data_IF_374989499381
#
_entry.id   IF_374989499381
#
_cell.length_a   1.000
_cell.length_b   1.000
_cell.length_c   1.000
_cell.angle_alpha   90.00
_cell.angle_beta   90.00
_cell.angle_gamma   90.00
#
_symmetry.space_group_name_H-M   'P 1'
#
loop_
_entity.id
_entity.type
_entity.pdbx_description
1 polymer ?
#
# COMPACT_ATOMS: atom_id res chain seq x y z
N UNK A 1 8.45 -0.81 -18.42
CA UNK A 1 8.58 -0.71 -17.08
C UNK A 1 9.86 -0.33 -16.83
N UNK A 2 9.71 0.21 -15.55
CA UNK A 2 11.38 0.46 -15.17
C UNK A 2 11.05 0.09 -13.70
N UNK A 3 12.37 -0.07 -12.37
CA UNK A 3 12.46 -0.40 -11.50
C UNK A 3 13.12 0.53 -10.86
N UNK A 4 12.94 1.16 -9.91
CA UNK A 4 13.60 2.18 -8.69
C UNK A 4 14.38 1.56 -7.63
N UNK A 5 15.13 1.71 -7.15
CA UNK A 5 16.14 0.85 -5.88
C UNK A 5 16.44 2.05 -5.27
N UNK A 6 16.15 2.28 -3.99
CA UNK A 6 16.71 3.74 -3.19
C UNK A 6 17.17 2.95 -1.88
N UNK A 7 18.61 2.68 -1.88
CA UNK A 7 19.39 2.34 -0.18
C UNK A 7 19.63 3.26 0.42
N UNK A 8 19.26 3.64 1.42
CA UNK A 8 19.87 4.76 2.59
C UNK A 8 21.24 3.91 3.14
N UNK A 9 22.15 4.39 3.21
CA UNK A 9 23.07 4.71 3.80
C UNK A 9 23.31 5.42 5.20
N UNK A 10 23.50 5.10 5.97
CA UNK A 10 24.18 5.21 7.77
C UNK A 10 25.33 6.64 7.40
N UNK A 11 25.17 7.73 7.66
CA UNK A 11 26.32 9.33 7.55
C UNK A 11 27.02 9.55 8.68
N UNK A 12 27.21 10.56 8.98
CA UNK A 12 27.67 11.21 10.43
C UNK A 12 26.44 11.66 11.06
N UNK A 13 26.56 11.89 12.40
CA UNK A 13 25.40 12.54 13.77
C UNK A 13 24.42 11.01 14.01
N UNK A 14 25.03 9.74 13.28
CA UNK A 14 23.91 8.44 14.14
C UNK A 14 24.75 7.50 14.61
N UNK A 15 24.88 6.85 15.83
CA UNK A 15 24.86 5.47 16.49
C UNK A 15 24.23 4.62 14.98
N UNK A 16 25.33 3.61 14.98
CA UNK A 16 24.65 2.37 14.33
C UNK A 16 23.39 1.69 14.51
N UNK A 17 23.38 1.63 16.56
CA UNK A 17 22.13 1.31 17.22
C UNK A 17 20.88 2.44 16.78
N UNK A 18 20.82 3.41 17.05
CA UNK A 18 19.93 4.55 16.92
C UNK A 18 19.83 4.26 14.96
N UNK A 19 20.78 4.48 13.86
CA UNK A 19 20.44 3.86 12.59
C UNK A 19 19.79 2.99 12.35
N UNK A 20 19.88 1.81 13.04
CA UNK A 20 18.91 0.32 12.86
C UNK A 20 17.45 0.60 13.65
N UNK A 21 17.44 1.09 15.05
CA UNK A 21 15.99 1.52 15.14
C UNK A 21 14.98 2.71 14.80
N UNK A 22 15.81 3.64 14.04
CA UNK A 22 15.34 4.65 13.20
C UNK A 22 14.29 4.45 12.29
N UNK A 23 13.09 5.22 12.27
CA UNK A 23 11.65 4.61 11.69
C UNK A 23 12.20 5.58 10.33
N UNK A 24 12.32 5.25 9.38
CA UNK A 24 12.96 5.48 7.25
C UNK A 24 11.83 4.65 7.07
N UNK A 25 11.26 6.23 6.20
CA UNK A 25 10.16 5.88 5.35
C UNK A 25 10.65 6.81 3.46
N UNK A 26 10.48 5.90 2.28
CA UNK A 26 10.96 6.37 1.61
C UNK A 26 9.81 6.33 0.24
N UNK A 27 9.52 7.71 -0.10
CA UNK A 27 8.31 7.39 -1.31
C UNK A 27 8.91 7.92 -2.92
N UNK A 28 8.55 7.98 -3.64
CA UNK A 28 8.71 7.85 -4.85
C UNK A 28 8.02 9.41 -5.25
N UNK A 29 8.03 10.56 -5.79
CA UNK A 29 7.45 11.59 -6.04
C UNK A 29 7.54 11.85 -7.51
N UNK A 30 6.58 12.57 -8.11
CA UNK A 30 6.83 13.11 -9.29
C UNK A 30 6.86 12.36 -10.54
N UNK A 31 6.01 11.56 -10.15
CA UNK A 31 5.91 10.24 -11.39
C UNK A 31 4.64 10.32 -11.77
N UNK A 32 4.55 10.18 -13.27
CA UNK A 32 3.63 9.46 -13.97
C UNK A 32 3.13 8.03 -14.05
N UNK A 33 2.23 7.36 -14.02
CA UNK A 33 1.51 6.10 -13.48
C UNK A 33 0.96 5.04 -14.87
N UNK A 34 0.43 6.34 -15.33
CA UNK A 34 -0.54 5.70 -16.93
C UNK A 34 0.89 5.82 -17.84
N UNK A 35 0.69 4.70 -18.91
CA UNK A 35 1.16 4.71 -19.95
C UNK A 35 0.74 4.01 -20.78
N UNK A 36 1.13 3.98 -22.33
CA UNK A 36 0.95 3.56 -22.97
C UNK A 36 1.92 2.51 -24.09
N UNK A 37 1.36 1.42 -24.39
CA UNK A 37 3.05 0.80 -24.90
C UNK A 37 2.37 0.64 -26.38
N UNK A 38 3.49 0.64 -27.22
CA UNK A 38 3.98 0.00 -28.73
C UNK A 38 3.99 -1.15 -28.38
N UNK A 39 3.16 -2.52 -28.92
CA UNK A 39 3.71 -3.72 -29.03
C UNK A 39 4.61 -4.14 -30.19
N UNK A 40 4.55 -3.27 -30.76
CA UNK A 40 6.01 -3.15 -32.14
C UNK A 40 7.12 -3.01 -31.72
N UNK A 41 7.32 -2.26 -30.60
CA UNK A 41 8.91 -1.59 -30.25
C UNK A 41 9.01 -2.40 -29.03
N UNK A 42 7.49 -2.58 -28.40
CA UNK A 42 7.90 -2.44 -26.98
C UNK A 42 8.20 -1.08 -25.75
N UNK A 43 8.28 -0.05 -26.62
CA UNK A 43 8.60 1.08 -25.98
C UNK A 43 7.35 1.36 -24.98
N UNK A 44 7.70 2.19 -23.88
CA UNK A 44 6.63 2.29 -23.08
C UNK A 44 6.84 3.94 -23.12
N UNK A 45 5.36 4.83 -23.14
CA UNK A 45 5.61 5.60 -23.05
C UNK A 45 4.46 6.28 -22.18
N UNK A 46 5.06 7.32 -21.36
CA UNK A 46 4.32 8.02 -20.16
C UNK A 46 3.03 8.41 -20.50
N UNK A 47 1.87 8.94 -19.98
CA UNK A 47 0.46 9.37 -20.47
C UNK A 47 -0.38 9.60 -19.16
N UNK A 48 -0.60 11.01 -19.31
CA UNK A 48 -1.33 11.69 -18.17
C UNK A 48 -0.27 12.57 -17.63
N UNK A 49 -0.75 13.01 -16.31
CA UNK A 49 -0.26 14.19 -15.86
C UNK A 49 0.52 12.94 -14.26
N UNK A 50 1.67 14.01 -14.00
CA UNK A 50 2.13 13.75 -12.74
C UNK A 50 0.79 13.37 -11.71
N UNK A 51 0.67 11.95 -11.11
CA UNK A 51 0.15 12.10 -9.36
C UNK A 51 0.19 12.67 -8.32
N UNK A 52 -1.25 13.25 -7.90
CA UNK A 52 -1.04 13.79 -6.97
C UNK A 52 -0.12 13.06 -5.76
N UNK A 53 -0.12 11.53 -5.77
CA UNK A 53 -0.38 10.83 -4.44
C UNK A 53 1.27 9.75 -4.82
N UNK A 54 2.29 9.90 -4.03
CA UNK A 54 3.64 9.57 -4.15
C UNK A 54 3.33 7.90 -4.30
N UNK A 55 4.68 7.31 -4.58
CA UNK A 55 4.84 5.77 -4.93
C UNK A 55 5.48 4.85 -3.39
N UNK A 56 4.57 4.63 -2.93
CA UNK A 56 5.52 3.98 -1.72
C UNK A 56 6.16 2.97 -2.07
N UNK A 57 6.73 2.40 -1.91
CA UNK A 57 8.25 1.21 -2.52
C UNK A 57 8.02 0.10 -1.40
N UNK A 58 8.15 -1.21 -1.74
CA UNK A 58 8.28 -2.24 -0.39
C UNK A 58 9.72 -2.14 -0.44
N UNK A 59 9.96 -2.34 0.97
CA UNK A 59 11.75 -2.21 1.15
C UNK A 59 12.02 -3.63 2.47
N UNK A 60 13.45 -4.07 2.61
CA UNK A 60 14.21 -4.42 3.35
C UNK A 60 15.05 -4.06 3.94
N UNK A 61 15.05 -4.44 5.62
CA UNK A 61 16.04 -3.10 5.86
C UNK A 61 16.20 -1.64 5.37
N UNK A 62 17.44 -1.25 4.48
CA UNK A 62 17.29 -0.02 4.44
C UNK A 62 17.26 0.09 2.92
N UNK A 63 16.87 -0.62 2.12
CA UNK A 63 16.65 -0.66 0.48
C UNK A 63 14.94 -1.00 0.29
N UNK A 64 14.35 0.16 -0.46
CA UNK A 64 13.53 -0.27 -1.00
C UNK A 64 13.48 0.06 -2.36
N UNK A 65 12.20 -0.90 -2.93
CA UNK A 65 12.02 -0.76 -4.18
C UNK A 65 10.67 -0.76 -5.17
N UNK A 66 10.36 -0.16 -6.14
CA UNK A 66 9.10 0.11 -6.95
C UNK A 66 9.15 0.04 -8.08
N UNK A 67 8.09 -0.16 -8.64
CA UNK A 67 7.97 -0.27 -10.22
C UNK A 67 7.79 1.36 -10.72
N UNK A 68 8.18 1.30 -11.53
CA UNK A 68 7.94 2.84 -12.12
C UNK A 68 7.96 2.95 -13.63
N UNK A 69 6.77 3.54 -14.26
CA UNK A 69 6.80 3.99 -15.82
C UNK A 69 7.58 4.63 -16.14
N UNK A 70 8.75 4.44 -17.39
CA UNK A 70 9.62 4.87 -17.95
C UNK A 70 9.62 6.39 -18.37
N UNK A 71 10.10 7.51 -17.68
CA UNK A 71 10.04 8.80 -17.67
C UNK A 71 11.23 9.25 -17.23
N UNK A 72 11.28 10.62 -17.96
CA UNK A 72 12.32 12.23 -17.89
C UNK A 72 11.85 12.77 -16.78
N UNK A 73 12.61 12.90 -15.32
CA UNK A 73 12.33 13.83 -14.51
C UNK A 73 13.34 15.17 -14.82
N UNK A 74 13.19 16.46 -15.00
CA UNK A 74 14.30 17.24 -14.42
C UNK A 74 14.82 17.81 -13.60
N UNK A 75 15.92 18.43 -13.98
CA UNK A 75 16.85 18.63 -12.81
C UNK A 75 16.42 19.32 -11.90
N UNK A 76 16.62 19.48 -10.79
CA UNK A 76 16.05 20.07 -9.37
C UNK A 76 14.97 19.27 -9.04
N UNK A 77 13.69 18.80 -10.11
CA UNK A 77 12.70 17.72 -9.28
C UNK A 77 13.25 17.10 -8.02
N UNK A 78 12.22 17.04 -7.15
CA UNK A 78 12.65 16.17 -6.34
C UNK A 78 11.73 14.57 -6.87
N UNK A 79 13.31 13.80 -6.51
CA UNK A 79 12.93 12.31 -7.24
C UNK A 79 12.75 11.46 -5.71
N UNK A 80 12.62 11.81 -4.57
CA UNK A 80 12.41 10.97 -3.19
C UNK A 80 12.49 11.69 -2.01
N UNK A 81 10.96 11.30 -1.45
CA UNK A 81 11.00 11.97 -0.42
C UNK A 81 11.45 10.60 0.85
N UNK A 82 12.22 11.47 1.99
CA UNK A 82 12.99 10.83 2.78
C UNK A 82 12.03 10.74 4.33
N UNK A 83 11.46 10.40 4.74
CA UNK A 83 11.00 10.75 6.12
C UNK A 83 11.70 9.74 7.24
N UNK A 84 12.52 10.36 8.06
CA UNK A 84 12.90 9.83 9.50
C UNK A 84 12.18 10.52 10.55
N UNK A 85 12.01 10.09 11.80
CA UNK A 85 10.74 10.00 12.77
C UNK A 85 9.87 11.30 12.53
N UNK A 86 9.17 10.76 10.93
CA UNK A 86 8.05 11.69 10.81
C UNK A 86 8.53 13.02 9.91
N UNK A 87 9.74 13.35 10.20
CA UNK A 87 10.42 14.74 9.73
C UNK A 87 10.69 14.43 8.06
N UNK A 88 10.04 14.68 7.19
CA UNK A 88 10.59 14.60 5.38
C UNK A 88 11.55 15.46 5.23
N UNK A 89 12.18 15.00 4.38
CA UNK A 89 13.37 15.82 3.89
C UNK A 89 13.72 15.07 2.30
N UNK A 90 13.43 16.09 1.11
CA UNK A 90 13.48 16.31 -0.07
C UNK A 90 14.93 15.87 -0.92
N UNK A 91 15.20 14.60 -1.40
CA UNK A 91 15.92 14.25 -2.48
C UNK A 91 15.90 14.83 -3.74
N UNK A 92 16.62 15.34 -4.54
CA UNK A 92 16.78 15.89 -6.07
C UNK A 92 17.78 15.80 -6.28
N UNK A 93 18.09 15.64 -8.02
CA UNK A 93 19.29 15.71 -8.43
C UNK A 93 19.77 16.79 -9.41
N UNK A 94 21.03 17.28 -9.48
CA UNK A 94 20.86 18.55 -10.46
C UNK A 94 20.90 18.33 -11.42
N UNK A 95 20.76 17.26 -12.26
CA UNK A 95 20.76 16.55 -13.37
C UNK A 95 19.35 15.97 -13.54
N UNK A 96 18.46 15.85 -15.83
CA UNK A 96 17.56 15.01 -15.40
C UNK A 96 17.92 13.59 -15.04
N UNK A 97 17.10 13.16 -15.24
CA UNK A 97 17.49 11.45 -14.77
C UNK A 97 16.22 10.92 -15.41
N UNK A 98 16.45 9.91 -16.05
CA UNK A 98 15.35 9.30 -16.70
C UNK A 98 15.77 7.66 -16.29
N UNK A 99 14.43 7.08 -16.12
CA UNK A 99 14.21 5.99 -15.86
C UNK A 99 14.28 5.18 -16.79
N UNK A 100 15.06 3.89 -17.18
CA UNK A 100 15.11 3.03 -18.24
C UNK A 100 14.47 2.08 -18.13
N UNK A 101 13.53 1.91 -18.91
CA UNK A 101 12.90 0.52 -19.50
C UNK A 101 13.70 -0.87 -19.40
N UNK A 102 13.04 -1.49 -18.55
CA UNK A 102 13.60 -2.87 -18.15
C UNK A 102 14.82 -2.67 -17.42
N UNK A 103 15.06 -2.35 -16.45
CA UNK A 103 16.57 -1.55 -16.43
C UNK A 103 15.87 -1.54 -14.77
N UNK A 104 16.97 -1.67 -13.56
CA UNK A 104 17.23 -1.23 -12.57
C UNK A 104 17.82 0.29 -12.36
N UNK A 105 17.50 1.28 -11.52
CA UNK A 105 17.78 2.60 -11.46
C UNK A 105 18.01 2.49 -10.16
N UNK A 106 19.13 2.46 -9.59
CA UNK A 106 20.11 2.47 -7.84
C UNK A 106 20.26 3.53 -7.62
N UNK A 107 20.03 3.60 -6.25
CA UNK A 107 20.32 5.26 -5.91
C UNK A 107 20.78 4.74 -4.22
N UNK A 108 21.81 5.42 -4.23
CA UNK A 108 22.69 4.79 -2.64
C UNK A 108 22.88 6.58 -2.08
N UNK A 109 21.76 6.58 -1.52
CA UNK A 109 21.46 8.07 -0.13
C UNK A 109 21.76 8.23 0.92
N UNK A 110 23.32 8.56 1.49
CA UNK A 110 23.53 9.29 2.76
C UNK A 110 22.88 9.58 3.31
N UNK A 111 22.43 9.46 4.26
CA UNK A 111 21.65 10.43 5.37
C UNK A 111 22.55 10.82 6.79
N UNK A 112 22.87 12.22 6.79
CA UNK A 112 24.06 12.70 7.78
C UNK A 112 23.20 13.86 8.83
N UNK A 113 23.35 13.36 9.92
CA UNK A 113 22.48 14.41 10.96
C UNK A 113 23.26 15.23 11.38
N UNK A 114 22.72 16.64 11.44
CA UNK A 114 23.56 17.90 11.97
C UNK A 114 23.77 18.31 13.24
N UNK A 115 24.56 18.28 13.87
CA UNK A 115 24.32 19.21 14.97
C UNK A 115 24.55 20.37 15.28
N UNK A 116 23.88 21.02 15.70
CA UNK A 116 22.98 20.82 17.23
C UNK A 116 21.32 20.53 16.84
N UNK A 117 21.08 20.58 15.29
CA UNK A 117 19.64 21.08 14.76
C UNK A 117 18.73 20.24 14.89
N UNK A 118 19.95 18.42 14.87
CA UNK A 118 18.95 17.25 14.73
C UNK A 118 19.00 17.22 13.07
N UNK A 119 18.76 18.24 12.21
CA UNK A 119 18.32 17.82 11.19
C UNK A 119 19.31 17.13 9.96
N UNK A 120 18.29 16.89 9.13
CA UNK A 120 19.13 15.68 8.49
C UNK A 120 19.93 16.53 7.15
N UNK A 121 20.65 16.08 6.55
CA UNK A 121 21.02 15.93 4.66
C UNK A 121 21.17 15.45 3.94
N UNK A 122 20.81 14.85 2.57
CA UNK A 122 20.84 13.97 2.22
C UNK A 122 21.87 14.20 1.12
N UNK A 123 22.62 13.01 1.05
CA UNK A 123 23.75 13.03 0.22
C UNK A 123 23.85 11.39 -0.87
N UNK A 124 24.07 12.53 -2.30
CA UNK A 124 24.24 10.59 -3.44
C UNK A 124 25.19 10.39 -3.29
N UNK A 125 25.90 9.25 -2.79
CA UNK A 125 26.92 8.59 -2.55
C UNK A 125 26.96 7.55 -4.00
N UNK A 126 26.01 7.05 -4.78
CA UNK A 126 26.39 6.54 -5.77
C UNK A 126 25.03 6.23 -6.83
N UNK A 127 25.27 6.09 -7.94
CA UNK A 127 23.87 5.63 -8.85
C UNK A 127 24.36 4.70 -9.95
N UNK A 128 23.61 3.97 -10.87
CA UNK A 128 23.79 3.50 -11.37
C UNK A 128 22.62 2.36 -12.01
N UNK A 129 22.86 1.81 -13.01
CA UNK A 129 21.33 1.45 -13.98
C UNK A 129 22.02 0.00 -14.43
N UNK A 130 21.58 -1.19 -13.75
CA UNK A 130 22.24 -2.78 -13.66
C UNK A 130 20.95 -2.92 -14.38
N UNK A 131 21.12 -4.31 -14.71
CA UNK A 131 20.16 -5.24 -15.48
C UNK A 131 19.43 -5.28 -14.17
N UNK A 132 18.09 -5.60 -14.59
CA UNK A 132 16.88 -5.98 -13.79
C UNK A 132 16.77 -7.29 -12.79
N UNK A 133 17.30 -7.21 -11.55
CA UNK A 133 17.27 -8.50 -10.77
C UNK A 133 15.73 -8.89 -11.03
N UNK A 134 15.35 -9.64 -10.40
CA UNK A 134 14.17 -10.31 -10.05
C UNK A 134 14.17 -10.49 -8.68
N UNK A 135 13.33 -10.10 -8.01
CA UNK A 135 13.38 -10.39 -6.48
C UNK A 135 11.89 -10.21 -5.99
N UNK A 136 11.59 -10.49 -4.67
CA UNK A 136 10.40 -10.79 -4.01
C UNK A 136 9.54 -9.65 -3.27
N UNK A 137 10.73 -7.89 -3.68
CA UNK A 137 10.45 -7.02 -3.19
C UNK A 137 10.02 -6.28 -4.24
N UNK A 138 10.65 -6.45 -5.51
CA UNK A 138 10.05 -6.36 -6.73
C UNK A 138 8.90 -6.72 -7.17
N UNK A 139 8.88 -7.79 -6.95
CA UNK A 139 7.68 -9.34 -7.40
C UNK A 139 6.43 -9.76 -6.41
N UNK A 140 6.30 -8.63 -5.24
CA UNK A 140 4.52 -8.94 -4.63
C UNK A 140 3.75 -8.49 -5.71
N UNK A 141 4.62 -7.07 -7.02
CA UNK A 141 3.69 -7.33 -8.54
C UNK A 141 4.26 -8.69 -8.97
N UNK A 142 3.64 -9.75 -8.61
CA UNK A 142 3.53 -11.05 -9.50
C UNK A 142 2.62 -10.64 -10.63
N UNK A 143 2.96 -10.57 -12.25
CA UNK A 143 2.08 -10.62 -12.93
C UNK A 143 0.59 -11.44 -12.92
N UNK A 144 0.32 -10.73 -12.64
CA UNK A 144 -1.47 -11.34 -12.22
C UNK A 144 -1.89 -10.80 -13.04
N UNK A 145 -2.22 -11.89 -14.03
CA UNK A 145 -3.11 -11.41 -14.93
C UNK A 145 -4.92 -11.36 -13.94
N UNK A 146 -4.80 -10.01 -13.94
CA UNK A 146 -6.45 -9.73 -13.30
C UNK A 146 -7.65 -9.80 -13.91
N UNK A 147 -8.37 -10.52 -13.84
CA UNK A 147 -9.69 -10.44 -14.55
C UNK A 147 -10.18 -8.87 -13.94
N UNK A 148 -10.94 -8.14 -14.65
CA UNK A 148 -10.74 -6.35 -14.91
C UNK A 148 -12.29 -6.66 -14.93
N UNK A 149 -13.16 -6.29 -14.17
CA UNK A 149 -14.48 -6.19 -14.01
C UNK A 149 -14.85 -4.46 -13.84
N UNK A 150 -15.63 -3.86 -15.07
CA UNK A 150 -16.51 -2.81 -14.64
C UNK A 150 -17.44 -2.80 -14.07
N UNK A 151 -17.65 -2.29 -12.86
CA UNK A 151 -18.88 -2.71 -12.55
C UNK A 151 -19.75 -1.67 -12.85
N UNK A 152 -20.90 -1.82 -13.79
CA UNK A 152 -21.74 -0.67 -13.94
C UNK A 152 -23.35 -0.92 -12.87
N UNK A 153 -23.63 0.20 -12.59
CA UNK A 153 -24.74 0.54 -11.26
C UNK A 153 -25.77 -0.83 -11.03
N UNK A 154 -26.05 -1.57 -12.06
CA UNK A 154 -27.16 -2.27 -12.00
C UNK A 154 -27.31 -4.00 -11.05
N UNK A 155 -26.06 -4.42 -10.96
CA UNK A 155 -25.50 -5.45 -10.44
C UNK A 155 -23.83 -6.12 -10.49
N UNK A 156 -23.04 -6.05 -10.03
CA UNK A 156 -21.68 -6.36 -10.12
C UNK A 156 -21.76 -7.76 -10.46
N UNK A 157 -22.87 -8.64 -10.48
CA UNK A 157 -22.31 -9.89 -11.13
C UNK A 157 -23.14 -10.22 -12.33
N UNK A 158 -23.46 -8.75 -13.06
CA UNK A 158 -24.35 -8.78 -14.01
C UNK A 158 -22.72 -8.89 -14.79
N UNK A 159 -21.89 -7.67 -14.40
CA UNK A 159 -20.57 -7.81 -15.13
C UNK A 159 -19.79 -8.71 -14.75
N UNK A 160 -19.65 -9.85 -14.38
CA UNK A 160 -19.45 -10.93 -14.00
C UNK A 160 -19.31 -11.45 -15.34
N UNK A 161 -20.71 -12.30 -15.34
CA UNK A 161 -21.94 -12.84 -16.14
C UNK A 161 -21.89 -12.54 -17.98
N UNK A 162 -21.38 -11.33 -17.87
CA UNK A 162 -21.49 -11.09 -19.07
C UNK A 162 -20.22 -11.15 -19.30
N UNK A 163 -18.99 -11.57 -18.76
CA UNK A 163 -17.57 -11.58 -19.81
C UNK A 163 -17.65 -13.12 -19.51
N UNK A 164 -18.51 -14.23 -19.43
CA UNK A 164 -18.81 -15.29 -19.69
C UNK A 164 -17.59 -16.09 -18.96
N UNK A 165 -16.97 -16.07 -17.79
CA UNK A 165 -16.19 -16.75 -16.88
C UNK A 165 -17.13 -17.04 -15.61
N UNK A 166 -16.42 -18.39 -15.38
CA UNK A 166 -16.73 -18.84 -14.08
C UNK A 166 -15.78 -18.11 -13.01
N UNK A 167 -16.82 -18.03 -11.70
CA UNK A 167 -16.80 -17.63 -11.23
C UNK A 167 -15.60 -18.22 -9.94
N UNK A 168 -15.38 -19.44 -9.78
CA UNK A 168 -14.56 -20.40 -9.31
C UNK A 168 -13.39 -20.47 -9.62
N UNK A 169 -13.05 -19.73 -11.15
CA UNK A 169 -11.77 -19.45 -12.42
C UNK A 169 -11.09 -18.17 -11.48
N UNK A 170 -11.85 -17.44 -10.95
CA UNK A 170 -11.54 -16.07 -10.22
C UNK A 170 -10.36 -15.81 -9.05
N UNK A 171 -9.14 -15.61 -9.50
CA UNK A 171 -7.91 -16.06 -8.24
C UNK A 171 -7.57 -14.93 -8.17
N UNK A 172 -7.25 -13.68 -9.30
CA UNK A 172 -7.13 -12.06 -9.24
C UNK A 172 -8.20 -11.33 -9.63
N UNK A 173 -8.68 -10.25 -8.83
CA UNK A 173 -9.55 -9.74 -9.15
C UNK A 173 -9.42 -8.61 -9.26
N UNK A 174 -9.71 -7.45 -10.38
CA UNK A 174 -9.74 -5.90 -10.33
C UNK A 174 -10.93 -5.69 -10.59
N UNK A 175 -11.76 -4.52 -9.53
CA UNK A 175 -12.98 -3.68 -9.98
C UNK A 175 -12.60 -2.40 -10.01
N UNK A 176 -13.24 -1.78 -11.43
CA UNK A 176 -13.45 -0.65 -11.48
C UNK A 176 -14.91 0.04 -11.47
N UNK A 177 -15.52 1.00 -11.46
CA UNK A 177 -16.46 1.25 -11.45
C UNK A 177 -17.33 1.51 -9.98
N UNK A 178 -19.06 1.43 -10.12
CA UNK A 178 -19.65 1.54 -9.28
C UNK A 178 -20.00 0.34 -8.22
N UNK A 179 -19.83 0.13 -7.02
CA UNK A 179 -20.22 -0.84 -5.92
C UNK A 179 -21.09 -0.59 -4.71
N UNK A 180 -21.86 -1.21 -4.73
CA UNK A 180 -22.85 -1.20 -3.03
C UNK A 180 -22.91 -2.12 -2.72
N UNK A 181 -23.21 -1.99 -1.09
CA UNK A 181 -23.47 -2.76 -0.41
C UNK A 181 -23.58 -4.84 -0.26
N UNK A 182 -24.60 -4.80 -1.20
CA UNK A 182 -25.25 -6.24 -2.16
C UNK A 182 -24.17 -6.85 -2.88
N UNK A 183 -23.31 -5.97 -3.73
CA UNK A 183 -22.32 -6.45 -4.47
C UNK A 183 -21.41 -6.98 -3.72
N UNK A 184 -20.93 -6.42 -2.91
CA UNK A 184 -19.37 -7.22 -1.79
C UNK A 184 -19.85 -8.14 -1.24
N UNK A 185 -21.29 -9.04 -0.79
CA UNK A 185 -21.59 -9.83 -0.45
C UNK A 185 -20.98 -10.95 -1.62
N UNK A 186 -20.73 -10.85 -2.22
CA UNK A 186 -20.14 -11.75 -3.38
C UNK A 186 -18.97 -11.55 -3.95
N UNK A 187 -18.17 -11.53 -2.98
CA UNK A 187 -16.55 -11.59 -2.50
C UNK A 187 -16.15 -12.95 -1.81
N UNK A 188 -17.67 -12.89 -0.96
CA UNK A 188 -17.27 -14.00 -0.40
C UNK A 188 -17.04 -15.54 -1.23
N UNK A 189 -16.56 -16.17 0.06
CA UNK A 189 -15.86 -17.91 -0.18
C UNK A 189 -17.16 -18.81 -1.33
N UNK A 190 -18.49 -18.10 -0.88
CA UNK A 190 -19.51 -18.98 -1.39
C UNK A 190 -19.82 -18.29 -3.15
N UNK A 191 -19.17 -16.89 -3.25
CA UNK A 191 -19.52 -16.72 -4.76
C UNK A 191 -18.15 -16.93 -5.42
N UNK A 192 -16.90 -17.02 -4.42
CA UNK A 192 -15.16 -16.53 -5.16
C UNK A 192 -14.53 -17.38 -4.38
N UNK A 193 -14.75 -19.01 -4.35
CA UNK A 193 -14.14 -19.92 -3.70
C UNK A 193 -12.54 -19.84 -3.89
N UNK A 194 -11.86 -19.30 -4.84
CA UNK A 194 -10.44 -19.39 -5.66
C UNK A 194 -9.76 -17.76 -4.98
N UNK A 195 -10.92 -16.34 -4.62
CA UNK A 195 -9.72 -15.59 -4.85
C UNK A 195 -8.98 -15.52 -3.78
N UNK A 196 -8.14 -14.84 -4.27
CA UNK A 196 -6.66 -14.67 -3.62
C UNK A 196 -6.17 -13.38 -3.90
N UNK A 197 -6.14 -12.52 -4.85
CA UNK A 197 -5.83 -10.80 -4.45
C UNK A 197 -6.85 -9.89 -5.03
N UNK A 198 -7.36 -9.50 -4.66
CA UNK A 198 -8.57 -8.60 -4.84
C UNK A 198 -8.14 -6.71 -4.62
N UNK A 199 -8.13 -6.32 -6.30
CA UNK A 199 -7.84 -4.96 -5.96
C UNK A 199 -9.06 -3.83 -6.30
N UNK A 200 -9.57 -2.83 -5.71
CA UNK A 200 -10.46 -2.60 -5.49
C UNK A 200 -9.77 -1.08 -5.17
N UNK A 201 -8.87 -0.51 -5.81
CA UNK A 201 -8.44 0.93 -5.85
C UNK A 201 -9.23 1.49 -6.40
N UNK A 202 -9.66 1.83 -7.81
CA UNK A 202 -10.60 2.23 -8.51
C UNK A 202 -12.33 2.39 -8.35
N UNK A 203 -12.60 1.54 -7.22
CA UNK A 203 -13.84 1.70 -6.69
C UNK A 203 -14.38 2.95 -6.43
N UNK A 204 -15.73 2.93 -7.04
CA UNK A 204 -16.33 4.05 -6.86
C UNK A 204 -17.30 3.37 -5.53
N UNK A 205 -17.33 3.84 -4.47
CA UNK A 205 -17.61 3.41 -3.34
C UNK A 205 -19.15 3.90 -2.86
N UNK A 206 -20.50 3.71 -3.71
CA UNK A 206 -21.40 4.84 -3.46
C UNK A 206 -22.25 4.98 -1.65
N UNK A 207 -21.86 4.05 -0.99
CA UNK A 207 -22.30 3.66 0.45
C UNK A 207 -21.37 4.09 1.93
N UNK A 208 -19.47 4.04 1.23
CA UNK A 208 -18.59 4.26 1.45
C UNK A 208 -18.39 3.35 2.73
N UNK A 209 -19.19 2.04 2.75
CA UNK A 209 -18.84 1.72 3.70
C UNK A 209 -18.00 0.36 3.27
N UNK A 210 -16.74 -0.20 4.35
CA UNK A 210 -15.76 -1.43 3.74
C UNK A 210 -16.17 -2.82 4.08
N UNK A 211 -16.15 -3.75 3.18
CA UNK A 211 -16.63 -5.36 3.98
C UNK A 211 -15.94 -6.40 2.53
N UNK A 212 -15.69 -7.32 2.99
CA UNK A 212 -15.42 -8.29 1.85
C UNK A 212 -16.01 -8.98 2.32
N UNK A 213 -16.35 -9.53 3.30
CA UNK A 213 -17.07 -10.81 4.01
C UNK A 213 -16.22 -12.03 3.93
N UNK A 214 -16.81 -13.40 4.18
CA UNK A 214 -15.50 -14.27 4.72
C UNK A 214 -14.86 -14.76 3.43
N UNK A 215 -13.56 -14.89 2.73
CA UNK A 215 -12.71 -14.69 2.15
C UNK A 215 -11.50 -15.57 2.20
N UNK A 216 -11.82 -17.00 2.59
CA UNK A 216 -10.84 -17.99 3.21
C UNK A 216 -9.62 -17.99 2.35
N UNK A 217 -9.36 -17.81 1.30
CA UNK A 217 -8.54 -17.98 0.46
C UNK A 217 -7.66 -16.39 -0.15
N UNK A 218 -8.03 -15.24 0.70
CA UNK A 218 -7.96 -13.53 0.30
C UNK A 218 -6.55 -13.65 1.17
N UNK A 219 -5.57 -13.18 0.18
CA UNK A 219 -4.50 -12.83 0.57
C UNK A 219 -3.77 -11.80 0.49
N UNK A 220 -4.42 -10.91 -0.35
CA UNK A 220 -4.03 -9.29 -0.39
C UNK A 220 -4.96 -9.05 -0.77
N UNK A 221 -5.28 -7.30 -0.59
CA UNK A 221 -6.44 -6.86 -0.68
C UNK A 221 -5.81 -5.21 -0.80
N UNK A 222 -6.10 -4.59 -2.40
CA UNK A 222 -5.99 -3.09 -2.59
C UNK A 222 -7.02 -2.36 -2.46
N UNK A 223 -7.49 -1.72 -0.99
CA UNK A 223 -8.39 -0.59 -0.84
C UNK A 223 -8.58 0.74 -1.54
N UNK A 224 -9.92 1.54 -2.12
CA UNK A 224 -9.74 2.50 -2.46
C UNK A 224 -9.73 3.71 -1.39
N UNK A 225 -9.46 4.99 -1.49
CA UNK A 225 -9.18 5.88 -0.09
C UNK A 225 -10.75 6.55 -0.05
N UNK A 226 -11.45 6.01 -0.42
CA UNK A 226 -13.06 6.70 -0.30
C UNK A 226 -14.22 6.33 0.60
N UNK A 227 -13.74 5.34 1.66
CA UNK A 227 -14.06 4.54 2.07
C UNK A 227 -14.06 5.13 3.99
N UNK A 228 -15.19 5.18 4.54
CA UNK A 228 -15.16 6.57 5.51
C UNK A 228 -15.53 5.32 6.45
N UNK A 229 -15.76 4.31 6.75
CA UNK A 229 -15.82 3.35 7.63
C UNK A 229 -16.12 1.44 7.46
N UNK A 230 -15.37 0.51 8.48
CA UNK A 230 -15.07 -0.75 8.03
C UNK A 230 -16.99 -1.35 9.19
N UNK A 231 -17.33 -2.51 7.97
CA UNK A 231 -18.05 -2.68 8.50
C UNK A 231 -18.50 -3.42 9.53
N UNK A 232 -19.33 -3.67 9.74
CA UNK A 232 -18.91 -5.51 11.08
C UNK A 232 -18.55 -6.64 10.33
N UNK A 233 -17.78 -7.41 10.93
CA UNK A 233 -17.41 -8.43 10.15
C UNK A 233 -16.31 -8.33 8.97
N UNK A 234 -16.03 -6.80 8.58
CA UNK A 234 -15.47 -6.06 7.58
C UNK A 234 -14.60 -7.27 6.39
N UNK A 235 -13.36 -8.08 6.80
CA UNK A 235 -12.65 -8.86 7.01
C UNK A 235 -12.26 -10.02 8.03
N UNK A 236 -13.14 -9.96 8.70
CA UNK A 236 -12.93 -11.14 9.76
C UNK A 236 -13.04 -12.53 9.09
N UNK A 237 -13.46 -12.87 8.41
CA UNK A 237 -13.34 -14.10 7.82
C UNK A 237 -12.40 -14.14 6.81
N UNK A 238 -11.49 -13.79 6.80
CA UNK A 238 -10.11 -13.66 5.77
C UNK A 238 -8.73 -14.23 6.75
N UNK A 239 -8.68 -15.26 6.70
CA UNK A 239 -7.50 -15.46 8.31
C UNK A 239 -6.09 -15.72 7.18
N UNK A 240 -6.16 -15.95 5.70
CA UNK A 240 -4.83 -15.82 5.46
C UNK A 240 -4.27 -14.40 4.76
N UNK A 241 -5.47 -13.28 5.31
CA UNK A 241 -5.08 -11.58 4.73
C UNK A 241 -3.52 -11.26 5.50
N UNK A 242 -2.58 -11.27 4.82
CA UNK A 242 -1.57 -10.61 5.35
C UNK A 242 -0.86 -9.20 5.08
N UNK A 243 0.07 -8.55 6.11
CA UNK A 243 0.92 -7.54 5.55
C UNK A 243 -0.15 -6.79 5.93
N UNK A 244 0.29 -5.29 5.98
CA UNK A 244 -0.25 -3.90 6.75
C UNK A 244 -1.75 -3.79 5.32
N UNK A 245 -2.60 -3.60 5.88
CA UNK A 245 -3.67 -2.75 5.36
C UNK A 245 -3.66 -1.26 5.32
N UNK A 246 -3.61 -0.73 4.25
CA UNK A 246 -3.84 1.06 4.81
C UNK A 246 -5.24 0.98 5.18
N UNK A 247 -5.23 1.23 6.56
CA UNK A 247 -7.08 2.25 6.54
C UNK A 247 -6.61 3.79 6.29
N UNK A 248 -7.67 3.44 5.18
CA UNK A 248 -7.41 5.03 4.86
C UNK A 248 -7.87 6.62 5.35
N UNK A 249 -7.50 7.69 5.01
CA UNK A 249 -7.91 8.70 5.47
C UNK A 249 -9.71 8.98 5.38
N UNK A 250 -10.19 9.43 6.38
CA UNK A 250 -11.49 9.93 6.17
C UNK A 250 -12.42 8.46 7.04
N UNK A 251 -11.74 7.54 7.12
CA UNK A 251 -12.47 6.44 7.94
C UNK A 251 -12.39 7.08 9.53
N UNK A 252 -13.39 7.09 9.44
CA UNK A 252 -14.05 7.37 11.54
C UNK A 252 -14.32 6.58 12.47
N UNK A 253 -14.90 5.31 11.23
CA UNK A 253 -15.51 4.31 12.53
C UNK A 253 -14.83 2.52 11.79
N UNK A 254 -14.48 2.15 12.99
CA UNK A 254 -13.99 0.39 12.35
C UNK A 254 -14.71 -0.47 13.14
N UNK A 255 -15.92 -1.28 12.59
CA UNK A 255 -17.10 -1.72 13.07
C UNK A 255 -16.49 -2.94 13.95
N UNK A 256 -17.98 -3.42 14.92
CA UNK A 256 -17.88 -5.03 15.36
C UNK A 256 -16.78 -6.08 14.54
N UNK A 257 -15.65 -6.42 15.42
CA UNK A 257 -15.19 -7.95 14.55
C UNK A 257 -14.50 -7.33 13.50
N UNK A 258 -14.39 -5.72 13.17
CA UNK A 258 -14.10 -5.77 11.55
C UNK A 258 -12.86 -6.66 10.90
N UNK A 259 -11.68 -6.62 11.60
CA UNK A 259 -11.00 -7.64 11.41
C UNK A 259 -10.33 -8.48 12.30
N UNK A 260 -11.49 -9.32 13.07
CA UNK A 260 -11.52 -9.94 13.73
C UNK A 260 -10.37 -11.32 13.32
N UNK A 261 -9.30 -11.48 14.13
CA UNK A 261 -8.93 -13.37 13.77
C UNK A 261 -8.01 -13.08 12.39
N UNK A 262 -8.03 -12.13 11.90
CA UNK A 262 -6.81 -12.04 10.67
C UNK A 262 -5.40 -12.06 11.54
N UNK A 263 -4.46 -12.94 9.70
CA UNK A 263 -2.88 -12.73 10.13
C UNK A 263 -2.24 -11.50 9.23
N UNK A 264 -3.13 -10.35 9.28
CA UNK A 264 -2.56 -9.20 9.48
C UNK A 264 -0.84 -8.76 10.23
N UNK A 265 -0.35 -8.12 9.99
CA UNK A 265 1.34 -8.46 10.58
C UNK A 265 1.78 -6.46 10.05
N UNK A 266 2.97 -6.52 11.10
CA UNK A 266 3.49 -5.38 10.83
C UNK A 266 2.89 -3.85 11.71
N UNK A 267 2.89 -2.88 11.31
CA UNK A 267 2.42 -1.85 11.98
C UNK A 267 0.71 -1.64 11.70
N UNK A 268 -0.14 -1.39 12.58
CA UNK A 268 -1.37 -0.85 12.69
C UNK A 268 -1.28 0.55 12.53
N UNK A 269 -1.78 1.16 11.16
CA UNK A 269 -1.81 2.94 11.26
C UNK A 269 -3.49 3.14 11.16
N UNK A 270 -3.37 3.64 12.22
CA UNK A 270 -4.78 4.08 12.22
C UNK A 270 -4.40 5.75 11.88
N UNK A 271 -5.88 6.56 11.00
CA UNK A 271 -6.11 7.27 10.25
C UNK A 271 -6.27 8.33 11.39
N UNK A 272 -6.34 9.63 10.94
CA UNK A 272 -6.17 10.86 12.35
C UNK A 272 -7.86 11.40 12.35
N UNK A 273 -8.88 10.87 11.67
CA UNK A 273 -9.81 10.97 11.29
C UNK A 273 -10.46 10.06 12.17
N UNK A 274 -10.49 8.83 12.61
CA UNK A 274 -10.73 7.44 13.33
C UNK A 274 -11.52 8.54 14.77
N UNK A 275 -12.45 8.06 14.97
CA UNK A 275 -13.05 8.22 16.15
C UNK A 275 -13.88 7.32 17.25
N UNK A 276 -14.11 6.21 16.50
CA UNK A 276 -14.83 5.05 17.15
C UNK A 276 -13.75 3.80 16.36
N UNK A 277 -13.88 2.68 17.99
CA UNK A 277 -13.10 1.35 17.37
C UNK A 277 -14.24 0.64 18.20
N UNK A 278 -14.64 -0.54 17.35
CA UNK A 278 -15.63 -1.38 18.61
C UNK A 278 -15.10 -2.05 18.98
N UNK A 279 -16.78 -2.82 19.51
CA UNK A 279 -16.20 -4.42 20.27
C UNK A 279 -15.18 -5.22 19.74
N UNK A 280 -14.22 -6.02 20.14
CA UNK A 280 -13.34 -7.01 18.98
C UNK A 280 -12.82 -6.37 17.61
N UNK A 281 -12.71 -4.95 17.15
CA UNK A 281 -12.95 -4.90 15.92
C UNK A 281 -11.42 -5.28 15.56
N UNK A 282 -10.05 -5.45 16.62
CA UNK A 282 -8.95 -5.90 15.89
C UNK A 282 -8.72 -7.30 16.51
N UNK A 283 -9.24 -7.91 17.56
CA UNK A 283 -9.47 -8.89 18.35
C UNK A 283 -8.67 -9.94 17.37
N UNK A 284 -7.73 -10.65 18.52
CA UNK A 284 -6.62 -11.68 17.92
C UNK A 284 -6.05 -11.63 16.46
N UNK A 285 -5.94 -10.30 16.02
CA UNK A 285 -4.82 -9.74 15.23
C UNK A 285 -3.43 -10.44 15.45
N UNK A 286 -2.75 -10.61 14.24
CA UNK A 286 -0.82 -10.59 14.57
C UNK A 286 -0.43 -8.96 14.48
N UNK A 287 -0.90 -8.01 14.26
CA UNK A 287 -0.08 -6.55 14.34
C UNK A 287 1.17 -6.64 15.56
N UNK A 288 2.22 -6.47 15.01
CA UNK A 288 3.71 -6.45 15.65
C UNK A 288 3.89 -5.40 16.55
N UNK A 289 3.46 -4.26 15.95
CA UNK A 289 4.13 -2.42 16.72
C UNK A 289 4.02 -2.20 17.56
N UNK A 290 4.12 -1.22 17.97
CA UNK A 290 3.44 -0.17 19.11
C UNK A 290 1.97 0.53 18.58
N UNK A 291 0.70 0.22 19.03
CA UNK A 291 -0.35 0.87 18.71
C UNK A 291 -0.29 2.41 19.28
N UNK A 292 -0.30 2.92 17.83
CA UNK A 292 -0.42 4.85 17.71
C UNK A 292 -1.74 5.30 18.05
N UNK A 293 -2.71 5.19 19.31
CA UNK A 293 -4.43 5.82 19.15
C UNK A 293 -4.16 7.48 18.22
N UNK A 294 -5.10 7.78 17.25
CA UNK A 294 -5.13 8.62 17.39
C UNK A 294 -6.06 9.77 18.30
N UNK A 295 -5.41 11.09 18.79
CA UNK A 295 -6.32 12.00 19.51
C UNK A 295 -7.53 12.34 19.47
N UNK A 296 -8.34 11.81 18.03
CA UNK A 296 -9.81 11.73 17.78
C UNK A 296 -9.97 10.66 17.91
N UNK A 297 -9.95 9.53 18.94
CA UNK A 297 -10.56 8.74 19.43
C UNK A 297 -11.63 8.64 20.38
N UNK A 298 -12.54 8.38 20.64
CA UNK A 298 -13.66 8.58 21.80
C UNK A 298 -13.56 7.39 21.99
N UNK A 299 -13.89 6.83 21.81
CA UNK A 299 -14.43 5.09 21.73
C UNK A 299 -13.61 3.91 21.26
N UNK A 300 -13.65 3.27 22.16
CA UNK A 300 -12.78 1.75 22.18
C UNK A 300 -13.74 0.43 22.51
N UNK A 301 -14.19 0.11 22.32
CA UNK A 301 -15.26 -1.06 22.14
C UNK A 301 -14.49 -2.41 23.25
N UNK A 302 -15.49 -2.87 23.69
CA UNK A 302 -15.03 -4.42 24.83
C UNK A 302 -14.08 -5.83 23.96
N UNK A 303 -12.90 -6.11 24.53
CA UNK A 303 -12.12 -6.47 23.68
C UNK A 303 -11.22 -6.31 22.36
N UNK A 304 -11.25 -4.67 21.96
CA UNK A 304 -11.26 -4.30 20.81
C UNK A 304 -9.72 -4.49 20.40
N UNK A 305 -8.78 -4.82 21.19
CA UNK A 305 -7.53 -5.63 21.08
C UNK A 305 -7.15 -6.49 21.75
N UNK A 306 -8.30 -7.44 22.28
CA UNK A 306 -8.02 -8.84 23.47
C UNK A 306 -7.40 -9.57 22.14
N UNK A 307 -6.05 -10.17 22.90
CA UNK A 307 -4.82 -11.41 22.17
C UNK A 307 -4.54 -10.97 21.17
N UNK A 308 -4.45 -9.86 21.23
CA UNK A 308 -2.96 -9.19 20.04
C UNK A 308 -2.03 -9.16 20.71
N UNK A 309 -1.36 -10.69 21.19
CA UNK A 309 -0.03 -10.92 21.90
C UNK A 309 1.22 -9.88 21.20
N UNK A 310 0.83 -10.03 19.84
CA UNK A 310 2.57 -9.12 19.60
C UNK A 310 2.28 -7.61 19.62
N UNK A 311 0.83 -6.97 20.34
CA UNK A 311 0.85 -5.37 19.77
C UNK A 311 1.59 -5.07 21.07
N UNK A 312 1.84 -3.90 21.21
CA UNK A 312 2.48 -3.15 22.27
C UNK A 312 2.14 -1.82 22.25
N UNK A 313 2.31 -0.79 23.01
CA UNK A 313 1.76 0.65 23.50
C UNK A 313 0.72 1.04 24.43
N UNK A 314 0.43 1.96 24.50
CA UNK A 314 -0.44 2.54 25.47
C UNK A 314 -2.24 2.91 25.17
N UNK A 315 -3.16 2.79 25.84
CA UNK A 315 -4.48 2.84 24.83
C UNK A 315 -4.33 4.05 26.36
#
# INVERSE_FOLDING_TARGET
MACARVTLAMGEGFTAQEWAELEKQVQLVNLVRKASIDLSTGTVTPTGKVEKTATRPQHNGNEWRAIVVPQTLAAGTTLVDITLDGQTYHFSRPEDFTFQAGRMNNFTIRVDRKFPTGDCTLTLLGESITPWESDPMSHDGTARKYIVVNSTTEYFWDSIRALGINPNDIVHLKITGSMTNLDRIMLSDYWMPNLRTLNMREVINTDKAFSVGSSKMLRQLIISENFEWFESGGVAGCPHLKGPIPIPEGVWCIGMDAFHGTNLSGTLNLPSTLTKIEDRAFAACGYEDELRLPKGVTYIGEEAFAWCKKLTGNL
#
